data_IF_959928660945
#
_entry.id   IF_959928660945
#
_cell.length_a   1.000
_cell.length_b   1.000
_cell.length_c   1.000
_cell.angle_alpha   90.00
_cell.angle_beta   90.00
_cell.angle_gamma   90.00
#
_symmetry.space_group_name_H-M   'P 1'
#
loop_
_entity.id
_entity.type
_entity.pdbx_description
1 polymer ?
#
# COMPACT_ATOMS: atom_id res chain seq x y z
N UNK A 1 5.83 16.35 9.33
CA UNK A 1 6.15 18.18 9.30
C UNK A 1 4.61 18.33 8.93
N UNK A 2 3.97 19.68 10.45
CA UNK A 2 2.91 19.80 10.45
C UNK A 2 2.38 20.57 9.33
N UNK A 3 2.94 21.43 8.57
CA UNK A 3 3.18 22.11 7.62
C UNK A 3 3.01 21.75 6.25
N UNK A 4 2.70 20.17 5.50
CA UNK A 4 2.47 19.84 4.53
C UNK A 4 0.91 19.37 4.47
N UNK A 5 0.44 19.53 3.53
CA UNK A 5 -0.68 19.29 3.56
C UNK A 5 -1.09 18.73 2.04
N UNK A 6 -2.12 17.64 1.80
CA UNK A 6 -2.50 17.15 0.86
C UNK A 6 -3.75 17.24 0.11
N UNK A 7 -3.74 17.17 -1.03
CA UNK A 7 -5.27 17.19 -1.70
C UNK A 7 -5.95 15.76 -2.59
N UNK A 8 -6.19 15.55 -1.93
CA UNK A 8 -6.75 13.79 -2.94
C UNK A 8 -8.25 14.10 -3.39
N UNK A 9 -8.05 13.82 -5.02
CA UNK A 9 -9.61 13.84 -5.36
C UNK A 9 -10.58 12.74 -4.41
N UNK A 10 -11.80 12.66 -4.67
CA UNK A 10 -12.94 11.65 -3.72
C UNK A 10 -13.83 11.47 -4.81
N UNK A 11 -14.04 11.83 -5.41
CA UNK A 11 -14.82 12.09 -6.82
C UNK A 11 -15.08 13.32 -7.80
N UNK A 12 -14.72 12.55 -9.28
CA UNK A 12 -14.81 13.24 -9.59
C UNK A 12 -15.73 12.78 -11.67
N UNK A 13 -16.88 13.72 -11.87
CA UNK A 13 -17.93 13.40 -12.65
C UNK A 13 -17.18 14.05 -14.25
N UNK A 14 -16.42 14.61 -14.14
CA UNK A 14 -15.90 15.49 -15.87
C UNK A 14 -14.73 14.81 -15.65
N UNK A 15 -13.95 13.86 -15.54
CA UNK A 15 -12.61 13.90 -15.69
C UNK A 15 -12.04 12.44 -14.50
N UNK A 16 -11.11 11.81 -15.34
CA UNK A 16 -10.20 10.75 -14.61
C UNK A 16 -10.00 11.31 -12.81
N UNK A 17 -9.80 10.62 -11.94
CA UNK A 17 -9.41 11.24 -10.78
C UNK A 17 -7.49 11.19 -11.15
N UNK A 18 -7.34 12.62 -11.04
CA UNK A 18 -6.06 13.04 -10.47
C UNK A 18 -5.38 12.50 -9.17
N UNK A 19 -4.04 12.60 -10.15
CA UNK A 19 -2.67 12.17 -8.38
C UNK A 19 -3.11 13.08 -6.99
N UNK A 20 -2.65 12.54 -6.35
CA UNK A 20 -2.64 13.65 -4.84
C UNK A 20 -1.65 14.45 -4.89
N UNK A 21 -2.17 15.51 -5.02
CA UNK A 21 -0.94 16.32 -4.91
C UNK A 21 -0.65 17.35 -3.41
N UNK A 22 0.82 17.45 -3.23
CA UNK A 22 1.54 17.84 -1.66
C UNK A 22 1.48 19.27 -1.94
N UNK A 23 1.21 20.21 -0.91
CA UNK A 23 1.90 21.72 -0.84
C UNK A 23 2.00 21.74 0.58
N UNK A 24 3.25 22.84 1.10
CA UNK A 24 3.54 23.66 1.97
C UNK A 24 2.76 24.60 2.52
N UNK A 25 2.03 25.30 3.57
CA UNK A 25 1.86 26.39 4.49
C UNK A 25 2.56 26.68 5.18
N UNK A 26 3.54 27.94 5.18
CA UNK A 26 4.65 28.15 6.12
C UNK A 26 3.98 29.31 6.02
N UNK A 27 4.30 29.71 7.79
CA UNK A 27 4.32 30.79 7.98
C UNK A 27 5.00 32.01 7.51
N UNK A 28 5.88 32.46 6.90
CA UNK A 28 7.03 33.22 6.49
C UNK A 28 7.02 32.76 5.38
N UNK A 29 7.33 32.02 4.60
CA UNK A 29 6.90 32.14 2.77
C UNK A 29 5.85 32.05 2.39
N UNK A 30 4.79 31.35 2.79
CA UNK A 30 3.86 31.34 2.26
C UNK A 30 3.35 29.45 2.19
N UNK A 31 2.32 30.00 0.99
CA UNK A 31 2.18 28.35 0.05
C UNK A 31 2.93 28.32 -1.25
N UNK A 32 3.64 26.82 -0.80
CA UNK A 32 4.54 26.64 -1.90
C UNK A 32 3.79 25.10 -1.96
N UNK A 33 3.78 24.66 -3.92
CA UNK A 33 3.45 23.61 -4.36
C UNK A 33 5.07 22.70 -4.06
N UNK A 34 4.68 21.05 -3.35
CA UNK A 34 5.95 20.45 -3.19
C UNK A 34 5.54 19.40 -4.60
N UNK A 35 4.20 19.21 -5.20
CA UNK A 35 4.01 17.95 -5.84
C UNK A 35 3.37 16.91 -6.07
N UNK A 36 3.41 15.96 -6.88
CA UNK A 36 2.65 14.56 -6.87
C UNK A 36 3.67 14.25 -4.98
N UNK A 37 1.97 13.32 -4.83
CA UNK A 37 2.37 12.65 -3.05
C UNK A 37 1.95 11.34 -3.24
N UNK A 38 2.69 10.12 -3.00
CA UNK A 38 1.60 8.61 -2.73
C UNK A 38 1.03 8.36 -1.79
N UNK A 39 0.07 9.00 -1.46
CA UNK A 39 -1.28 8.69 -0.57
C UNK A 39 -2.47 8.74 -1.53
N UNK A 40 -3.62 8.24 -0.96
CA UNK A 40 -5.14 8.02 -1.74
C UNK A 40 -5.88 8.97 -0.33
N UNK A 41 -7.45 9.22 -0.62
CA UNK A 41 -8.29 9.60 0.07
C UNK A 41 -8.44 8.70 1.31
N UNK A 42 -8.63 7.21 1.02
CA UNK A 42 -8.69 6.37 2.35
C UNK A 42 -7.18 6.41 3.22
N UNK A 43 -6.28 6.80 2.52
CA UNK A 43 -5.01 6.76 3.83
C UNK A 43 -5.39 8.03 4.89
N UNK A 44 -5.72 8.91 3.96
CA UNK A 44 -5.62 10.02 4.87
C UNK A 44 -6.86 9.99 5.94
N UNK A 45 -8.06 9.63 5.34
CA UNK A 45 -9.02 9.09 6.37
C UNK A 45 -8.89 8.13 7.24
N UNK A 46 -7.99 7.11 6.92
CA UNK A 46 -7.85 6.14 8.03
C UNK A 46 -6.91 7.03 9.41
N UNK A 47 -6.26 7.73 9.28
CA UNK A 47 -6.04 8.96 10.31
C UNK A 47 -4.71 8.19 11.26
N UNK A 48 -4.27 6.79 10.72
CA UNK A 48 -2.74 6.48 11.36
C UNK A 48 -2.14 5.87 10.59
N UNK A 49 -2.07 6.36 9.10
CA UNK A 49 -1.18 5.62 7.62
C UNK A 49 -2.03 4.12 7.73
N UNK A 50 -2.55 3.10 8.18
CA UNK A 50 -2.96 2.22 7.64
C UNK A 50 -3.61 1.92 6.17
N UNK A 51 -3.60 2.92 5.74
CA UNK A 51 -3.88 2.74 4.31
C UNK A 51 -2.52 2.85 3.52
N UNK A 52 -1.68 3.09 3.76
CA UNK A 52 -0.25 3.14 3.05
C UNK A 52 0.38 2.23 3.44
N UNK A 53 0.06 1.74 4.84
CA UNK A 53 0.49 0.59 4.93
C UNK A 53 0.19 -1.03 4.41
N UNK A 54 -0.94 -0.80 4.37
CA UNK A 54 -1.40 -1.93 3.71
C UNK A 54 -1.54 -1.82 2.14
N UNK A 55 -1.35 -1.32 1.39
CA UNK A 55 -1.05 -0.22 0.01
C UNK A 55 0.34 -1.17 0.16
N UNK A 56 1.48 -0.70 0.81
CA UNK A 56 2.92 -0.94 0.71
C UNK A 56 3.15 -2.89 0.26
N UNK A 57 2.02 -3.32 1.53
CA UNK A 57 2.43 -4.84 1.84
C UNK A 57 1.41 -5.28 0.47
N UNK A 58 0.72 -4.92 -0.15
CA UNK A 58 0.33 -5.34 -1.31
C UNK A 58 1.01 -5.12 -2.22
N UNK A 59 1.32 -4.31 -2.46
CA UNK A 59 2.65 -3.93 -3.76
C UNK A 59 4.13 -5.15 -3.44
N UNK A 60 3.93 -5.12 -2.14
CA UNK A 60 5.20 -6.26 -1.87
C UNK A 60 4.83 -7.90 -2.13
N UNK A 61 3.85 -8.13 -2.40
CA UNK A 61 3.01 -9.50 -2.17
C UNK A 61 2.60 -9.48 -3.46
N UNK A 62 2.05 -8.68 -4.55
CA UNK A 62 2.04 -8.88 -5.57
C UNK A 62 3.52 -8.69 -6.64
N UNK A 63 4.50 -8.35 -6.46
CA UNK A 63 6.18 -7.99 -6.52
C UNK A 63 6.58 -10.01 -6.30
N UNK A 64 6.56 -10.32 -4.60
CA UNK A 64 7.47 -11.49 -4.87
C UNK A 64 6.66 -12.55 -5.28
N UNK A 65 5.13 -12.76 -5.59
CA UNK A 65 4.42 -13.85 -6.16
C UNK A 65 4.65 -13.69 -7.84
N UNK A 66 4.73 -12.40 -8.22
CA UNK A 66 4.69 -11.90 -9.77
C UNK A 66 5.44 -13.65 -10.41
N UNK A 67 6.08 -13.93 -10.48
CA UNK A 67 6.67 -15.31 -10.60
C UNK A 67 6.46 -16.65 -10.34
N UNK A 68 5.40 -16.47 -9.44
CA UNK A 68 4.55 -17.56 -9.17
C UNK A 68 4.45 -18.15 -7.39
N UNK A 69 4.01 -18.95 -7.09
CA UNK A 69 4.02 -19.38 -5.94
C UNK A 69 5.39 -19.25 -5.43
N UNK A 70 5.28 -18.36 -3.59
CA UNK A 70 6.47 -18.57 -2.98
C UNK A 70 5.46 -19.33 -1.44
N UNK A 71 7.08 -19.73 -0.83
CA UNK A 71 6.77 -20.06 0.15
C UNK A 71 6.36 -19.49 1.08
N UNK A 72 5.34 -19.64 2.22
CA UNK A 72 5.13 -18.34 3.54
C UNK A 72 5.77 -18.18 4.15
N UNK A 73 6.07 -19.36 4.73
CA UNK A 73 7.57 -18.95 5.52
C UNK A 73 8.59 -17.82 5.45
N UNK A 74 8.99 -18.17 3.96
CA UNK A 74 10.23 -17.30 3.47
C UNK A 74 9.33 -15.77 2.99
N UNK A 75 7.94 -15.92 2.38
CA UNK A 75 7.60 -14.44 2.35
C UNK A 75 7.52 -13.86 3.65
N UNK A 76 7.35 -13.89 4.71
CA UNK A 76 7.34 -13.55 6.10
C UNK A 76 8.69 -13.10 6.67
N UNK A 77 9.65 -13.67 5.79
CA UNK A 77 11.21 -13.07 6.49
C UNK A 77 11.32 -12.27 5.58
N UNK A 78 11.00 -12.23 4.29
CA UNK A 78 10.48 -10.66 3.42
C UNK A 78 10.35 -9.33 3.39
N UNK A 79 8.94 -10.19 4.20
CA UNK A 79 7.95 -9.03 4.65
C UNK A 79 8.53 -8.55 5.91
N UNK A 80 9.40 -8.87 6.61
CA UNK A 80 9.64 -8.73 8.32
C UNK A 80 11.06 -7.75 7.87
N UNK A 81 12.13 -8.21 7.07
CA UNK A 81 13.24 -7.37 6.86
C UNK A 81 12.84 -6.01 5.43
N UNK A 82 11.27 -6.10 5.27
CA UNK A 82 11.02 -4.66 4.55
C UNK A 82 10.08 -3.95 5.54
N UNK A 83 10.04 -4.26 7.14
CA UNK A 83 9.35 -3.55 8.13
C UNK A 83 7.80 -3.77 8.12
N UNK A 84 7.08 -4.88 7.22
CA UNK A 84 5.96 -5.07 7.29
C UNK A 84 5.33 -5.89 8.48
N UNK A 85 4.55 -5.71 8.95
CA UNK A 85 4.23 -6.35 10.43
C UNK A 85 3.32 -7.75 9.52
N UNK A 86 3.13 -8.73 10.48
CA UNK A 86 2.15 -9.57 10.04
C UNK A 86 1.04 -9.36 9.90
N UNK A 87 0.39 -8.80 10.54
CA UNK A 87 -0.72 -8.57 10.44
C UNK A 87 -1.52 -7.34 8.97
N UNK A 88 -0.76 -6.88 8.87
CA UNK A 88 -0.32 -5.98 7.61
C UNK A 88 -0.54 -6.78 6.90
N UNK A 89 0.80 -7.52 6.38
CA UNK A 89 0.68 -9.03 5.31
C UNK A 89 -0.50 -9.68 5.28
N UNK A 90 -1.02 -10.40 6.56
CA UNK A 90 -2.42 -10.86 6.17
C UNK A 90 -3.53 -10.47 5.81
N UNK A 91 -3.92 -9.18 6.34
CA UNK A 91 -4.93 -8.11 5.83
C UNK A 91 -4.81 -8.22 4.13
N UNK A 92 -3.11 -7.65 3.65
CA UNK A 92 -3.23 -7.72 2.33
C UNK A 92 -3.35 -8.62 1.51
N UNK A 93 -3.28 -9.95 2.00
CA UNK A 93 -3.39 -11.43 1.23
C UNK A 93 -4.40 -11.48 1.23
N UNK A 94 -5.52 -11.42 2.51
CA UNK A 94 -7.05 -11.36 2.39
C UNK A 94 -7.72 -10.55 0.69
N UNK A 95 -7.18 -9.02 1.17
CA UNK A 95 -7.38 -8.00 -0.20
C UNK A 95 -7.05 -8.36 -0.88
N UNK A 96 -6.14 -9.05 -1.68
CA UNK A 96 -5.47 -9.62 -2.64
C UNK A 96 -6.33 -11.05 -3.39
N UNK A 97 -6.93 -11.71 -2.03
CA UNK A 97 -7.62 -13.08 -2.54
C UNK A 97 -6.50 -14.06 -3.11
N UNK A 98 -5.48 -13.69 -2.06
CA UNK A 98 -4.03 -14.47 -2.31
C UNK A 98 -4.56 -16.03 -1.82
N UNK A 99 -4.31 -17.57 -2.93
CA UNK A 99 -4.17 -18.29 -2.22
C UNK A 99 -3.45 -19.11 -1.40
N UNK A 100 -3.87 -20.54 -0.77
CA UNK A 100 -2.84 -20.94 -0.17
C UNK A 100 -2.79 -22.19 -0.28
N UNK A 101 -2.03 -22.82 -0.98
CA UNK A 101 -1.83 -24.05 -0.97
C UNK A 101 -0.85 -24.98 -0.37
N UNK A 102 -0.99 -25.99 -0.01
CA UNK A 102 0.05 -26.66 0.76
C UNK A 102 0.39 -27.89 -0.60
N UNK A 103 2.01 -27.93 -0.62
CA UNK A 103 3.06 -28.38 -1.24
C UNK A 103 4.25 -29.44 -0.40
N UNK A 104 3.35 -30.73 -0.31
CA UNK A 104 4.30 -31.78 0.86
C UNK A 104 3.78 -31.09 2.04
N UNK A 105 4.94 -30.91 2.80
CA UNK A 105 5.12 -30.17 3.97
C UNK A 105 4.68 -28.89 4.54
N UNK A 106 4.81 -27.68 3.74
CA UNK A 106 5.03 -26.63 3.15
C UNK A 106 3.85 -26.04 2.64
N UNK A 107 3.59 -24.83 3.54
CA UNK A 107 2.24 -23.74 2.68
C UNK A 107 2.97 -22.89 2.00
N UNK A 108 2.53 -22.84 0.60
CA UNK A 108 2.44 -21.52 -0.46
C UNK A 108 1.76 -20.62 -0.82
N UNK A 109 1.69 -19.53 -1.21
CA UNK A 109 0.92 -18.27 -1.51
C UNK A 109 1.00 -18.08 -2.66
N UNK A 110 -0.06 -18.62 -3.67
CA UNK A 110 0.11 -17.73 -5.07
C UNK A 110 -0.96 -16.60 -5.71
N UNK A 111 -1.22 -15.66 -6.29
CA UNK A 111 -1.62 -15.16 -7.02
C UNK A 111 -2.90 -16.26 -7.68
N UNK A 112 -4.20 -15.71 -7.65
CA UNK A 112 -5.09 -16.22 -8.56
C UNK A 112 -5.06 -15.76 -10.00
N UNK A 113 -5.08 -16.82 -10.81
CA UNK A 113 -4.77 -16.54 -12.23
C UNK A 113 -6.26 -15.94 -12.48
N UNK A 114 -6.29 -14.77 -13.31
CA UNK A 114 -7.34 -14.01 -13.76
C UNK A 114 -7.94 -14.72 -14.57
#
# INVERSE_FOLDING_TARGET
EPEIRVICHVKSSLAPEGDAIAFRLDKEKGFHWIGKYNISAEDLLSGDGRGQKIRSAKEFLKEILANGSMEQAKIAEEAEERGIKKKTLWNAKKELQIDSVKIGNKWFWMLQEE
#
